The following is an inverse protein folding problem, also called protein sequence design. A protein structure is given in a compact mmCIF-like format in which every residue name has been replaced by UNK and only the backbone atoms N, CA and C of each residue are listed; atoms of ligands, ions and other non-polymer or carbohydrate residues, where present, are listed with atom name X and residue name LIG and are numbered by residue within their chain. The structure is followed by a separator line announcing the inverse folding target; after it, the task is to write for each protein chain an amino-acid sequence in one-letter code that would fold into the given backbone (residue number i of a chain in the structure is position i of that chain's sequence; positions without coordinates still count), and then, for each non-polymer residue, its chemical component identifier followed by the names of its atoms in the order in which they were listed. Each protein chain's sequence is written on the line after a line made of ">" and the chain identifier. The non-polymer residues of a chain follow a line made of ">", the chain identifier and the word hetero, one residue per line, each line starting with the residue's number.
data_IF_679741237066
#
_entry.id   IF_679741237066
#
_cell.length_a   1.000
_cell.length_b   1.000
_cell.length_c   1.000
_cell.angle_alpha   90.00
_cell.angle_beta   90.00
_cell.angle_gamma   90.00
#
_symmetry.space_group_name_H-M   'P 1'
#
loop_
_entity.id
_entity.type
_entity.pdbx_description
1 polymer ?
#
# COMPACT_ATOMS: atom_id res chain seq x y z
N UNK A 1 -6.14 14.81 2.85
CA UNK A 1 -6.10 14.10 3.78
C UNK A 1 -4.92 13.80 5.33
N UNK A 2 -4.79 14.43 6.36
CA UNK A 2 -3.96 14.13 6.92
C UNK A 2 -3.86 12.16 7.57
N UNK A 3 -2.87 11.76 7.10
CA UNK A 3 -3.16 10.39 7.28
C UNK A 3 -2.25 10.44 9.14
N UNK A 4 -3.16 10.04 10.11
CA UNK A 4 -2.56 9.90 11.28
C UNK A 4 -1.50 8.96 11.86
N UNK A 5 -1.15 8.15 10.50
CA UNK A 5 0.01 7.08 10.38
C UNK A 5 0.13 6.51 9.17
N UNK A 6 1.50 7.43 9.05
CA UNK A 6 1.96 7.20 7.34
C UNK A 6 1.91 5.55 6.87
N UNK A 7 2.09 4.64 7.88
CA UNK A 7 2.44 2.96 7.38
C UNK A 7 1.24 2.45 8.13
N UNK A 8 0.70 1.82 7.16
CA UNK A 8 -0.47 0.63 7.50
C UNK A 8 -0.36 -0.65 6.79
N UNK A 9 -0.98 -1.67 7.34
CA UNK A 9 -1.22 -3.02 6.88
C UNK A 9 -2.24 -2.94 6.07
N UNK A 10 -1.96 -3.92 4.75
CA UNK A 10 -2.99 -4.22 3.47
C UNK A 10 -4.56 -4.26 4.48
N UNK A 11 -4.60 -4.82 5.81
CA UNK A 11 -6.28 -4.99 6.38
C UNK A 11 -6.42 -3.65 6.97
N UNK A 12 -5.67 -2.95 7.73
CA UNK A 12 -6.06 -1.53 7.97
C UNK A 12 -6.57 -0.33 7.23
N UNK A 13 -5.57 -0.59 5.62
CA UNK A 13 -6.04 0.26 4.51
C UNK A 13 -7.27 -0.85 3.92
N UNK A 14 -7.81 -1.32 4.07
CA UNK A 14 -9.33 -2.42 3.65
C UNK A 14 -10.17 -1.63 4.58
N UNK A 15 -9.99 -1.44 5.23
CA UNK A 15 -10.91 -0.85 6.42
C UNK A 15 -11.17 0.35 5.63
N UNK A 16 -9.81 1.48 5.71
CA UNK A 16 -10.29 2.43 5.53
C UNK A 16 -10.75 2.46 3.89
N UNK A 17 -11.45 1.43 3.35
CA UNK A 17 -12.03 1.43 1.92
C UNK A 17 -11.54 1.19 0.70
N UNK A 18 -9.77 1.30 0.93
CA UNK A 18 -8.73 0.49 -0.05
C UNK A 18 -8.91 -0.73 -0.78
N UNK A 19 -9.44 -0.92 -1.82
CA UNK A 19 -9.46 -2.43 -2.65
C UNK A 19 -8.21 -3.51 -2.27
N UNK A 20 -8.42 -4.45 -1.03
CA UNK A 20 -7.69 -5.33 -0.37
C UNK A 20 -6.96 -6.29 -1.85
N UNK A 21 -7.35 -6.32 -2.99
CA UNK A 21 -7.38 -7.03 -3.63
C UNK A 21 -6.49 -6.50 -4.76
N UNK A 22 -6.36 -4.92 -4.89
CA UNK A 22 -5.38 -4.36 -5.97
C UNK A 22 -4.65 -4.14 -5.06
N UNK A 23 -4.21 -4.00 -3.73
CA UNK A 23 -3.37 -4.26 -2.83
C UNK A 23 -2.61 -5.03 -3.12
N UNK A 24 -2.91 -6.18 -2.95
CA UNK A 24 -2.67 -7.45 -3.32
C UNK A 24 -1.87 -7.25 -4.41
N UNK A 25 -2.13 -7.64 -6.02
CA UNK A 25 -1.45 -7.23 -6.87
C UNK A 25 -0.49 -5.95 -6.83
N UNK A 26 -0.91 -4.93 -6.49
CA UNK A 26 0.31 -3.44 -6.40
C UNK A 26 1.61 -3.98 -5.92
N UNK A 27 1.34 -4.65 -4.29
CA UNK A 27 2.40 -4.93 -3.81
C UNK A 27 3.56 -5.93 -4.03
N UNK A 28 2.86 -6.43 -5.52
CA UNK A 28 3.71 -7.76 -5.93
C UNK A 28 4.47 -7.22 -7.60
N UNK A 29 3.72 -5.13 -7.69
CA UNK A 29 4.68 -5.21 -8.76
C UNK A 29 6.38 -4.51 -8.48
N UNK A 30 6.91 -5.49 -9.43
CA UNK A 30 8.32 -5.26 -9.35
C UNK A 30 8.68 -3.44 -9.36
N UNK A 31 9.73 -3.19 -8.47
CA UNK A 31 10.61 -1.58 -8.77
C UNK A 31 9.34 -0.66 -7.55
N UNK A 32 7.78 -1.34 -7.25
CA UNK A 32 7.31 -0.57 -5.96
C UNK A 32 8.14 -0.26 -4.54
N UNK A 33 8.25 0.87 -4.26
CA UNK A 33 8.90 1.33 -3.31
C UNK A 33 7.94 1.85 -2.19
N UNK A 34 6.43 1.24 -2.36
CA UNK A 34 5.07 1.66 -1.48
C UNK A 34 4.74 1.00 -0.37
N UNK A 35 5.27 -0.30 0.15
CA UNK A 35 5.65 -1.79 0.18
C UNK A 35 6.57 -2.55 0.42
N UNK A 36 6.51 -3.27 2.33
CA UNK A 36 7.66 -4.06 2.74
C UNK A 36 6.94 -4.98 3.23
N UNK A 37 8.13 -6.02 3.60
CA UNK A 37 7.84 -7.39 4.63
C UNK A 37 7.68 -6.92 5.68
N UNK A 38 7.94 -7.12 7.12
CA UNK A 38 8.11 -7.33 8.09
C UNK A 38 8.78 -8.48 8.61
N UNK A 39 9.97 -8.78 8.79
CA UNK A 39 10.79 -9.49 9.26
C UNK A 39 10.27 -11.12 10.07
N UNK A 40 9.23 -10.46 10.74
CA UNK A 40 8.90 -11.25 11.91
C UNK A 40 7.41 -12.16 11.76
N UNK A 41 6.84 -12.15 10.57
CA UNK A 41 5.79 -13.15 10.03
C UNK A 41 4.85 -12.45 8.51
N UNK A 42 6.13 -11.83 7.70
CA UNK A 42 5.38 -11.43 6.02
C UNK A 42 4.76 -11.30 6.14
N UNK A 43 3.86 -9.84 7.01
CA UNK A 43 2.47 -8.62 6.64
C UNK A 43 3.38 -8.18 5.62
N UNK A 44 2.56 -7.97 5.11
CA UNK A 44 2.89 -6.11 4.08
C UNK A 44 2.30 -5.06 4.65
N UNK A 45 3.71 -4.20 5.22
CA UNK A 45 3.40 -2.70 5.61
C UNK A 45 3.58 -1.98 4.18
N UNK A 46 2.50 -1.07 3.99
CA UNK A 46 2.31 -0.27 3.15
C UNK A 46 2.43 1.42 3.73
N UNK A 47 3.59 2.36 3.16
CA UNK A 47 3.98 3.48 3.14
C UNK A 47 2.43 3.94 2.11
N UNK A 48 1.20 4.61 3.13
CA UNK A 48 0.23 5.19 2.26
C UNK A 48 0.48 6.50 1.05
N UNK A 49 1.34 7.07 1.62
CA UNK A 49 1.51 8.46 0.80
C UNK A 49 2.57 8.13 -0.35
N UNK A 50 3.17 7.32 -0.45
CA UNK A 50 3.81 6.83 -1.15
C UNK A 50 2.86 5.67 -2.52
N UNK A 51 1.96 4.66 -1.81
CA UNK A 51 1.15 3.85 -2.41
C UNK A 51 -0.04 4.99 -2.84
N UNK A 52 -0.42 6.04 -2.45
CA UNK A 52 -1.22 6.94 -3.11
C UNK A 52 -0.42 7.78 -4.39
N UNK A 53 0.29 8.02 -4.39
CA UNK A 53 1.29 8.51 -5.60
C UNK A 53 1.49 7.22 -6.61
N UNK A 54 1.67 5.90 -6.30
CA UNK A 54 2.05 5.35 -7.17
C UNK A 54 0.70 5.00 -7.97
N UNK A 55 -0.33 4.74 -7.18
CA UNK A 55 -1.82 4.83 -7.72
C UNK A 55 -2.27 5.86 -8.30
N UNK A 56 -1.63 7.13 -8.21
CA UNK A 56 -1.99 8.20 -9.56
C UNK A 56 -1.35 7.85 -10.73
N UNK A 57 -0.03 7.93 -10.52
CA UNK A 57 0.78 7.72 -11.56
C UNK A 57 0.38 6.20 -12.76
N UNK A 58 -0.20 5.61 -11.89
CA UNK A 58 -0.84 4.29 -12.81
C UNK A 58 -2.06 4.22 -13.50
N UNK A 59 -2.95 5.07 -12.62
CA UNK A 59 -4.10 5.79 -13.18
C UNK A 59 -4.14 6.66 -14.28
N UNK A 60 -3.08 6.90 -14.27
CA UNK A 60 -2.23 8.29 -15.79
C UNK A 60 -2.07 7.77 -17.08
N UNK A 61 -1.94 6.18 -16.73
CA UNK A 61 -1.32 5.31 -17.82
C UNK A 61 -2.49 4.74 -18.15
#
# INVERSE_FOLDING_TARGET
>A
MEYQKPVMSIAELGAMGFSVRDMKNDVHVPGQKFAWKTSGGGKWMIDVREYEKFRNRRRRR
#
